data_IF_386930177731
#
_entry.id   IF_386930177731
#
_cell.length_a   1.000
_cell.length_b   1.000
_cell.length_c   1.000
_cell.angle_alpha   90.00
_cell.angle_beta   90.00
_cell.angle_gamma   90.00
#
_symmetry.space_group_name_H-M   'P 1'
#
loop_
_entity.id
_entity.type
_entity.pdbx_description
1 polymer ?
#
# COMPACT_ATOMS: atom_id res chain seq x y z
N UNK A 1 -39.92 2.42 -3.86
CA UNK A 1 -38.44 1.91 -2.58
C UNK A 1 -38.28 0.29 -2.64
N UNK A 2 -37.16 0.28 -3.40
CA UNK A 2 -36.40 -1.05 -3.12
C UNK A 2 -35.44 -0.93 -3.94
N UNK A 3 -34.99 0.24 -4.51
CA UNK A 3 -33.92 0.50 -5.71
C UNK A 3 -32.52 1.56 -4.58
N UNK A 4 -33.08 1.89 -3.64
CA UNK A 4 -32.49 3.01 -2.62
C UNK A 4 -31.95 2.11 -1.13
N UNK A 5 -32.13 0.64 -1.16
CA UNK A 5 -31.56 0.18 0.11
C UNK A 5 -30.53 -1.23 -0.76
N UNK A 6 -29.92 -0.90 -1.79
CA UNK A 6 -29.01 -1.94 -2.68
C UNK A 6 -27.66 -0.57 -2.76
N UNK A 7 -27.67 0.66 -1.62
CA UNK A 7 -26.55 0.91 -1.49
C UNK A 7 -26.49 0.45 -0.35
N UNK A 8 -26.58 -0.99 0.02
CA UNK A 8 -25.41 -1.75 1.37
C UNK A 8 -24.02 -0.81 1.40
N UNK A 9 -23.97 -0.09 2.27
CA UNK A 9 -23.30 0.03 3.02
C UNK A 9 -21.78 -0.54 2.68
N UNK A 10 -20.69 -0.92 1.87
CA UNK A 10 -20.03 -1.68 2.02
C UNK A 10 -19.01 -1.07 3.17
N UNK A 11 -19.04 -1.11 4.02
CA UNK A 11 -17.79 -1.08 5.28
C UNK A 11 -16.84 -2.29 4.89
N UNK A 12 -15.98 -1.26 4.17
CA UNK A 12 -14.73 -1.58 3.74
C UNK A 12 -13.69 -2.11 5.10
N UNK A 13 -13.92 -3.70 5.64
CA UNK A 13 -13.40 -3.57 6.98
C UNK A 13 -11.97 -3.71 6.59
N UNK A 14 -11.36 -3.12 5.51
CA UNK A 14 -9.94 -3.33 5.31
C UNK A 14 -9.15 -1.81 6.31
N UNK A 15 -9.57 -2.18 7.08
CA UNK A 15 -8.46 -1.03 8.43
C UNK A 15 -8.13 -2.40 9.20
N UNK A 16 -6.88 -1.93 9.52
CA UNK A 16 -5.49 -2.90 10.38
C UNK A 16 -5.29 -1.47 11.17
N UNK A 17 -4.67 -1.22 12.27
CA UNK A 17 -4.18 -0.99 13.51
C UNK A 17 -2.50 -1.11 12.81
N UNK A 18 -1.77 -0.11 12.77
CA UNK A 18 -0.49 0.17 12.28
C UNK A 18 0.34 -0.36 13.37
N UNK A 19 0.14 -0.59 14.53
CA UNK A 19 1.04 -1.42 15.45
C UNK A 19 0.80 -3.01 15.42
N UNK A 20 -0.08 -3.70 14.76
CA UNK A 20 -0.40 -4.83 14.62
C UNK A 20 -0.16 -5.40 13.30
N UNK A 21 0.77 -4.70 12.53
CA UNK A 21 1.49 -4.53 11.38
C UNK A 21 2.86 -4.50 11.63
N UNK A 22 3.48 -6.25 11.52
CA UNK A 22 5.12 -6.26 11.73
C UNK A 22 6.20 -6.15 10.79
N UNK A 23 5.23 -6.55 9.71
CA UNK A 23 5.80 -6.53 8.36
C UNK A 23 5.69 -6.57 6.97
N UNK A 24 5.97 -5.27 6.39
CA UNK A 24 5.82 -5.07 4.84
C UNK A 24 6.38 -5.74 3.87
N UNK A 25 5.98 -6.33 2.80
CA UNK A 25 6.60 -6.83 1.80
C UNK A 25 5.82 -5.75 0.47
N UNK A 26 7.56 -5.16 -0.33
CA UNK A 26 6.70 -4.38 -0.94
C UNK A 26 7.46 -4.54 -2.64
N UNK A 27 6.72 -4.54 -3.50
CA UNK A 27 7.05 -5.01 -4.73
C UNK A 27 7.59 -4.10 -6.01
N UNK A 28 8.23 -4.14 -6.64
CA UNK A 28 8.31 -3.31 -7.93
C UNK A 28 7.34 -3.20 -8.99
N UNK A 29 6.71 -2.29 -9.44
CA UNK A 29 5.38 -1.96 -10.04
C UNK A 29 4.21 -2.54 -9.79
N UNK A 30 4.19 -2.69 -8.40
CA UNK A 30 2.68 -2.77 -8.09
C UNK A 30 2.66 -1.38 -7.01
N UNK A 31 1.34 -0.94 -7.08
CA UNK A 31 0.57 0.45 -6.02
C UNK A 31 -0.11 0.25 -5.15
N UNK A 32 -0.05 0.78 -4.14
CA UNK A 32 -0.85 1.35 -2.87
C UNK A 32 -2.34 1.53 -2.86
N UNK A 33 -3.23 0.75 -2.77
CA UNK A 33 -4.59 0.95 -2.49
C UNK A 33 -5.14 2.29 -2.01
N UNK A 34 -4.57 3.55 -2.10
CA UNK A 34 -5.03 4.86 -1.19
C UNK A 34 -6.45 4.95 -1.77
N UNK A 35 -7.42 5.58 -0.80
CA UNK A 35 -8.82 5.81 -1.01
C UNK A 35 -9.03 6.84 -0.76
N UNK A 36 -8.13 7.82 -0.12
CA UNK A 36 -8.29 9.38 -0.04
C UNK A 36 -7.13 10.05 -0.76
N UNK A 37 -6.27 9.29 -1.14
CA UNK A 37 -5.31 9.66 -2.12
C UNK A 37 -4.74 9.02 -3.33
N UNK A 38 -4.26 9.45 -4.61
CA UNK A 38 -3.67 8.43 -5.83
C UNK A 38 -3.16 7.37 -5.57
N UNK A 39 -3.19 6.39 -5.99
CA UNK A 39 -2.46 5.36 -5.55
C UNK A 39 -0.66 5.25 -6.27
N UNK A 40 0.19 5.34 -4.95
CA UNK A 40 1.99 5.42 -5.49
C UNK A 40 2.15 3.91 -5.59
N UNK A 41 3.54 3.81 -6.27
CA UNK A 41 4.31 3.19 -6.45
C UNK A 41 4.48 2.49 -5.08
N UNK A 42 4.54 1.25 -4.53
CA UNK A 42 5.07 0.33 -3.33
C UNK A 42 6.65 0.84 -3.62
N UNK A 43 7.17 0.62 -3.96
CA UNK A 43 9.13 0.28 -4.58
C UNK A 43 9.27 1.45 -5.70
N UNK A 44 9.96 2.68 -5.03
CA UNK A 44 10.34 3.52 -6.34
C UNK A 44 11.64 4.10 -5.49
N UNK A 45 12.80 3.98 -6.68
CA UNK A 45 14.23 4.48 -6.08
C UNK A 45 13.84 5.98 -6.40
N UNK A 46 13.80 6.85 -5.39
CA UNK A 46 13.96 8.46 -5.85
C UNK A 46 15.08 9.40 -6.14
N UNK A 47 16.05 8.89 -5.28
CA UNK A 47 17.53 9.47 -5.18
C UNK A 47 18.56 8.70 -4.52
N UNK A 48 19.68 9.00 -4.47
CA UNK A 48 20.97 8.96 -4.02
C UNK A 48 22.09 8.32 -4.85
N UNK A 49 23.62 8.68 -4.30
CA UNK A 49 24.37 8.70 -5.19
C UNK A 49 24.77 7.46 -5.55
N UNK A 50 24.43 5.96 -5.30
CA UNK A 50 24.27 5.14 -6.49
C UNK A 50 22.76 4.34 -7.22
N UNK A 51 22.37 5.64 -7.13
CA UNK A 51 21.18 5.31 -8.14
C UNK A 51 21.29 4.96 -9.39
N UNK A 52 20.15 3.70 -9.69
CA UNK A 52 20.66 3.22 -11.36
C UNK A 52 21.38 2.63 -11.20
N UNK A 53 22.05 2.04 -10.33
CA UNK A 53 23.49 0.96 -10.35
C UNK A 53 22.30 -0.47 -10.10
N UNK A 54 21.60 -0.70 -8.61
CA UNK A 54 20.72 -1.18 -8.45
C UNK A 54 19.79 -1.40 -7.79
N UNK A 55 18.55 -1.52 -8.25
CA UNK A 55 17.21 -1.25 -7.90
C UNK A 55 16.39 -2.98 -7.47
N UNK A 56 15.96 -3.29 -6.14
CA UNK A 56 15.62 -4.16 -5.47
C UNK A 56 13.80 -4.77 -6.31
N UNK A 57 13.43 -6.01 -7.02
CA UNK A 57 12.12 -6.04 -7.14
C UNK A 57 11.36 -6.40 -6.16
N UNK A 58 11.60 -6.66 -5.35
CA UNK A 58 11.09 -7.03 -3.34
C UNK A 58 11.88 -6.75 -2.96
N UNK A 59 11.38 -6.15 -1.67
CA UNK A 59 11.81 -5.21 -0.29
C UNK A 59 10.92 -6.11 0.65
N UNK A 60 11.49 -6.64 1.96
CA UNK A 60 10.87 -6.41 3.44
C UNK A 60 11.44 -5.92 3.80
N UNK A 61 10.16 -4.57 4.37
CA UNK A 61 10.51 -3.68 5.56
C UNK A 61 10.07 -3.88 6.96
N UNK A 62 10.77 -4.36 7.69
CA UNK A 62 10.36 -4.62 9.36
C UNK A 62 9.88 -3.57 9.89
N UNK A 63 8.66 -3.23 10.51
CA UNK A 63 8.00 -1.96 11.08
C UNK A 63 8.51 -2.18 12.53
N UNK A 64 9.32 -1.49 13.04
CA UNK A 64 9.58 -1.02 14.58
C UNK A 64 8.54 -0.10 14.81
N UNK A 65 7.11 -0.24 14.90
CA UNK A 65 6.25 0.79 15.40
C UNK A 65 6.32 0.56 17.26
#
# INVERSE_FOLDING_TARGET
MVTFLYFIFTESDDRVRLTDVSTLTLVKGQYTTGRRSAPVLQLQCVGGSAKGRYEPRVHFFNLAI
#
